data_IF_640998191307
#
_entry.id   IF_640998191307
#
_cell.length_a   1.000
_cell.length_b   1.000
_cell.length_c   1.000
_cell.angle_alpha   90.00
_cell.angle_beta   90.00
_cell.angle_gamma   90.00
#
_symmetry.space_group_name_H-M   'P 1'
#
loop_
_entity.id
_entity.type
_entity.pdbx_description
1 polymer ?
#
# COMPACT_ATOMS: atom_id res chain seq x y z
N UNK A 1 15.21 7.17 -13.01
CA UNK A 1 14.65 7.50 -11.88
C UNK A 1 12.54 6.79 -12.45
N UNK A 2 12.08 6.85 -11.94
CA UNK A 2 10.31 5.82 -12.03
C UNK A 2 9.21 6.78 -12.19
N UNK A 3 8.59 6.07 -12.99
CA UNK A 3 7.37 7.12 -13.36
C UNK A 3 6.40 7.33 -12.55
N UNK A 4 5.77 6.20 -12.04
CA UNK A 4 4.70 5.83 -10.84
C UNK A 4 5.09 4.30 -9.94
N UNK A 5 4.84 3.99 -8.94
CA UNK A 5 4.80 2.94 -8.18
C UNK A 5 3.69 2.60 -7.89
N UNK A 6 3.76 0.85 -7.47
CA UNK A 6 2.44 0.11 -6.94
C UNK A 6 3.35 -0.09 -5.70
N UNK A 7 2.35 -0.35 -4.37
CA UNK A 7 2.97 -1.16 -3.33
C UNK A 7 1.88 -1.90 -2.48
N UNK A 8 2.03 -3.12 -2.52
CA UNK A 8 0.93 -3.87 -1.36
C UNK A 8 1.63 -4.63 -0.63
N UNK A 9 0.68 -4.72 0.37
CA UNK A 9 1.42 -4.88 1.65
C UNK A 9 2.16 -4.42 2.03
N UNK A 10 3.22 -3.24 1.62
CA UNK A 10 4.18 -2.53 1.65
C UNK A 10 4.82 -2.23 3.29
N UNK A 11 5.61 -2.06 4.41
CA UNK A 11 6.14 -1.82 5.30
C UNK A 11 6.53 -0.31 5.37
N UNK A 12 5.70 0.96 6.03
CA UNK A 12 6.72 2.06 5.69
C UNK A 12 7.49 2.52 6.71
N UNK A 13 7.68 1.80 7.46
CA UNK A 13 8.40 2.57 9.02
C UNK A 13 9.06 1.14 9.27
N UNK A 14 9.62 0.74 9.07
CA UNK A 14 11.20 -0.29 10.19
C UNK A 14 10.94 -0.41 11.53
N UNK A 15 10.88 1.25 11.81
CA UNK A 15 10.45 0.75 13.98
C UNK A 15 8.94 0.47 13.95
N UNK A 16 8.47 0.47 13.65
CA UNK A 16 7.08 0.23 13.41
C UNK A 16 6.56 -1.18 13.50
N UNK A 17 7.06 -1.57 12.13
CA UNK A 17 6.93 -3.20 11.81
C UNK A 17 7.55 -4.04 12.72
N UNK A 18 9.18 -3.38 13.17
CA UNK A 18 9.67 -4.45 14.33
C UNK A 18 9.05 -4.66 15.26
N UNK A 19 8.29 -3.57 15.97
CA UNK A 19 8.09 -3.57 17.28
C UNK A 19 6.34 -4.30 17.40
N UNK A 20 6.04 -4.25 15.74
CA UNK A 20 4.34 -5.12 15.76
C UNK A 20 5.03 -6.84 15.03
N UNK A 21 6.00 -7.17 15.38
CA UNK A 21 6.51 -8.36 14.57
C UNK A 21 5.52 -9.30 15.07
N UNK A 22 4.89 -10.29 13.97
CA UNK A 22 4.30 -11.62 14.54
C UNK A 22 4.83 -12.24 15.79
N UNK A 23 4.49 -13.09 16.55
CA UNK A 23 5.11 -14.06 17.59
C UNK A 23 5.77 -15.20 16.46
N UNK A 24 5.41 -15.45 15.82
CA UNK A 24 6.36 -16.71 14.95
C UNK A 24 7.64 -16.27 13.93
N UNK A 25 7.78 -14.82 14.32
CA UNK A 25 8.40 -14.26 13.50
C UNK A 25 10.26 -13.92 14.70
N UNK A 26 9.75 -13.87 15.94
CA UNK A 26 10.28 -13.50 17.21
C UNK A 26 11.32 -14.85 17.25
N UNK A 27 10.98 -16.17 17.08
CA UNK A 27 11.49 -17.74 17.11
C UNK A 27 12.85 -17.22 15.91
N UNK A 28 12.61 -16.54 14.93
CA UNK A 28 14.05 -15.99 13.78
C UNK A 28 14.12 -15.11 14.16
N UNK A 29 14.15 -14.41 15.32
CA UNK A 29 14.83 -13.36 14.96
C UNK A 29 16.23 -13.06 14.90
N UNK A 30 17.11 -13.75 14.87
CA UNK A 30 18.61 -13.78 14.10
C UNK A 30 18.77 -13.75 12.76
N UNK A 31 17.86 -14.40 11.92
CA UNK A 31 17.77 -14.33 10.62
C UNK A 31 17.17 -13.05 10.56
N UNK A 32 16.40 -12.15 10.46
CA UNK A 32 15.38 -11.08 10.34
C UNK A 32 16.48 -10.07 10.90
N UNK A 33 16.97 -9.89 12.17
CA UNK A 33 18.51 -8.59 12.17
C UNK A 33 19.02 -8.92 11.38
N UNK A 34 19.82 -10.10 10.33
CA UNK A 34 20.71 -9.61 9.19
C UNK A 34 20.17 -9.29 8.38
N UNK A 35 18.62 -9.38 7.68
CA UNK A 35 17.71 -8.68 6.42
C UNK A 35 17.43 -7.53 6.80
N UNK A 36 17.03 -7.27 8.27
CA UNK A 36 15.99 -5.96 8.15
C UNK A 36 16.98 -5.03 9.00
N UNK A 37 17.61 -5.59 9.87
CA UNK A 37 18.69 -4.83 10.92
C UNK A 37 18.41 -4.67 12.29
N UNK A 38 19.06 -4.36 13.02
CA UNK A 38 19.18 -4.97 14.62
C UNK A 38 17.92 -3.82 15.19
N UNK A 39 17.45 -4.42 15.85
CA UNK A 39 15.89 -3.39 16.44
C UNK A 39 15.66 -3.08 17.92
N UNK A 40 16.59 -4.01 18.60
CA UNK A 40 16.57 -4.02 20.15
C UNK A 40 17.91 -3.29 20.45
N UNK A 41 18.55 -2.06 19.92
CA UNK A 41 19.41 -1.64 20.29
C UNK A 41 19.22 -0.13 19.82
N UNK A 42 19.45 0.82 20.68
CA UNK A 42 19.50 2.74 19.99
C UNK A 42 20.15 2.52 18.66
N UNK A 43 20.83 2.32 18.54
CA UNK A 43 22.21 2.16 17.35
C UNK A 43 20.86 1.98 16.29
N UNK A 44 20.74 0.48 16.76
CA UNK A 44 19.76 -0.62 15.54
C UNK A 44 18.54 0.64 15.19
N UNK A 45 17.91 1.09 16.19
CA UNK A 45 16.77 1.85 15.92
C UNK A 45 16.40 3.05 15.40
N UNK A 46 18.06 3.49 15.43
CA UNK A 46 18.39 4.63 14.64
C UNK A 46 18.74 4.28 13.33
N UNK A 47 19.21 3.28 12.95
CA UNK A 47 19.81 2.56 11.45
C UNK A 47 18.44 2.14 10.96
N UNK A 48 17.15 1.64 11.57
CA UNK A 48 15.83 1.66 10.72
C UNK A 48 15.46 3.02 10.76
N UNK A 49 14.88 3.57 11.45
CA UNK A 49 14.70 5.04 11.17
C UNK A 49 15.13 5.83 9.88
N UNK A 50 16.34 5.70 9.61
CA UNK A 50 16.85 6.27 8.92
C UNK A 50 17.07 5.47 7.55
N UNK A 51 16.27 4.74 7.43
CA UNK A 51 15.99 3.75 6.41
C UNK A 51 14.65 3.25 5.60
N UNK A 52 13.45 3.78 6.45
CA UNK A 52 11.97 4.07 7.02
C UNK A 52 11.89 4.61 5.64
N UNK A 53 10.94 3.91 4.52
CA UNK A 53 10.34 4.62 3.42
C UNK A 53 9.55 6.19 3.97
N UNK A 54 8.85 6.07 5.04
CA UNK A 54 8.34 7.37 6.16
C UNK A 54 9.11 8.61 5.76
N UNK A 55 10.60 8.19 6.34
CA UNK A 55 11.26 8.82 6.46
C UNK A 55 11.76 9.83 5.09
N UNK A 56 11.34 9.32 4.20
CA UNK A 56 11.19 10.22 2.56
C UNK A 56 10.24 10.23 2.21
N UNK A 57 9.15 10.00 2.88
CA UNK A 57 7.87 10.18 2.34
C UNK A 57 7.72 11.51 1.42
N UNK A 58 7.79 12.82 1.96
CA UNK A 58 7.95 14.00 1.41
C UNK A 58 8.95 14.09 0.01
N UNK A 59 9.96 13.36 -0.21
CA UNK A 59 10.08 13.49 -1.43
C UNK A 59 9.82 12.65 -2.44
N UNK A 60 8.95 11.80 -2.12
CA UNK A 60 7.63 10.97 -3.23
C UNK A 60 6.89 12.19 -3.72
N UNK A 61 7.39 12.09 -4.91
CA UNK A 61 6.98 13.22 -6.17
C UNK A 61 5.89 12.68 -7.65
N UNK A 62 6.45 11.04 -7.17
CA UNK A 62 5.45 10.52 -8.69
C UNK A 62 3.95 9.62 -8.05
N UNK A 63 3.30 9.64 -8.70
CA UNK A 63 2.08 8.87 -8.54
C UNK A 63 2.24 7.43 -7.76
N UNK A 64 1.69 6.93 -6.58
CA UNK A 64 2.04 5.82 -6.16
C UNK A 64 0.23 5.52 -5.78
N UNK A 65 0.29 4.37 -5.99
CA UNK A 65 -1.03 3.03 -5.77
C UNK A 65 -0.81 2.47 -4.82
N UNK A 66 -1.53 2.89 -3.65
CA UNK A 66 -1.01 1.24 -2.50
C UNK A 66 -2.42 0.69 -2.30
N UNK A 67 -2.05 -1.06 -2.16
CA UNK A 67 -3.36 -2.02 -1.63
C UNK A 67 -2.96 -2.36 -0.32
N UNK A 68 -3.91 -2.71 0.26
CA UNK A 68 -3.69 -2.96 1.57
C UNK A 68 -4.66 -4.43 2.26
N UNK A 69 -5.06 -5.78 2.83
CA UNK A 69 -5.66 -6.36 3.56
C UNK A 69 -6.00 -5.38 4.66
N UNK A 70 -7.19 -5.31 5.28
CA UNK A 70 -7.37 -4.71 6.53
C UNK A 70 -6.76 -5.68 7.87
N UNK A 71 -7.00 -7.06 7.31
CA UNK A 71 -6.70 -8.04 8.68
C UNK A 71 -5.24 -8.27 8.66
N UNK A 72 -4.32 -7.91 7.69
CA UNK A 72 -3.12 -8.00 7.65
C UNK A 72 -2.47 -8.31 8.85
N UNK A 73 -1.72 -9.66 9.49
CA UNK A 73 -1.49 -9.97 10.53
C UNK A 73 0.35 -9.22 10.49
N UNK A 74 1.03 -9.43 9.77
CA UNK A 74 2.28 -9.31 9.37
C UNK A 74 2.82 -7.95 9.11
N UNK A 75 2.46 -6.62 8.69
CA UNK A 75 2.12 -5.71 7.78
C UNK A 75 1.12 -5.23 8.59
N UNK A 76 1.00 -4.15 9.56
CA UNK A 76 -0.21 -3.59 10.14
C UNK A 76 -0.81 -2.89 8.96
N UNK A 77 -2.34 -2.67 8.55
CA UNK A 77 -2.74 -1.90 8.20
C UNK A 77 -2.15 -0.28 8.23
N UNK A 78 -1.71 0.23 9.14
CA UNK A 78 -1.30 1.53 9.69
C UNK A 78 0.11 1.58 8.88
N UNK A 79 1.20 0.81 8.58
CA UNK A 79 1.88 0.81 7.91
C UNK A 79 1.33 1.70 6.25
N UNK A 80 0.53 1.29 5.91
CA UNK A 80 -0.17 2.02 4.67
C UNK A 80 -0.73 3.21 5.18
N UNK A 81 -1.63 3.31 5.86
CA UNK A 81 -2.52 4.38 6.15
C UNK A 81 -1.19 5.92 6.83
N UNK A 82 -0.09 5.20 7.45
CA UNK A 82 1.14 6.99 7.65
C UNK A 82 1.50 7.17 6.23
N UNK A 83 1.89 6.36 5.27
CA UNK A 83 2.13 7.16 4.04
C UNK A 83 1.53 7.36 3.21
N UNK A 84 0.12 6.68 3.17
CA UNK A 84 -1.45 7.34 2.17
C UNK A 84 -1.67 8.89 2.90
N UNK A 85 -0.94 9.09 4.53
CA UNK A 85 -1.92 10.17 4.73
C UNK A 85 -1.00 11.18 4.81
N UNK A 86 -0.05 11.42 4.77
CA UNK A 86 1.42 12.00 4.57
C UNK A 86 1.17 12.59 2.80
N UNK A 87 1.00 11.25 2.13
CA UNK A 87 1.24 12.14 0.37
C UNK A 87 -0.09 12.73 0.22
N UNK A 88 -1.06 12.11 0.64
CA UNK A 88 -2.60 12.69 0.39
C UNK A 88 -2.78 13.96 1.14
N UNK A 89 -1.97 14.52 1.85
CA UNK A 89 -2.04 16.32 2.48
C UNK A 89 -1.16 16.82 1.50
N UNK A 90 -0.06 16.67 0.89
CA UNK A 90 1.06 17.00 -0.18
C UNK A 90 0.55 17.64 -1.55
N UNK A 91 -0.16 16.32 -1.87
CA UNK A 91 -0.26 16.81 -3.53
C UNK A 91 -1.48 15.36 -4.39
N UNK A 92 -2.04 15.09 -3.64
CA UNK A 92 -3.14 14.07 -3.83
C UNK A 92 -2.12 13.22 -4.74
N UNK A 93 -1.39 12.56 -5.09
CA UNK A 93 -1.12 11.87 -5.92
C UNK A 93 -0.92 10.65 -5.67
N UNK A 94 -1.78 10.16 -4.19
CA UNK A 94 -1.68 8.91 -4.16
C UNK A 94 -3.45 8.02 -3.53
N UNK A 95 -3.30 7.20 -4.29
CA UNK A 95 -4.55 6.36 -4.80
C UNK A 95 -4.18 4.91 -3.53
N UNK A 96 -5.26 4.27 -2.98
CA UNK A 96 -5.52 3.65 -1.68
C UNK A 96 -6.62 2.81 -1.34
N UNK A 97 -6.54 1.30 -1.83
CA UNK A 97 -7.39 0.92 -1.67
C UNK A 97 -7.29 -0.35 -0.23
N UNK A 98 -8.02 -0.58 0.30
CA UNK A 98 -8.04 -1.31 1.87
C UNK A 98 -9.30 -2.34 1.03
N UNK A 99 -8.96 -3.51 1.31
CA UNK A 99 -9.69 -5.19 1.22
C UNK A 99 -9.91 -5.19 2.43
N UNK A 100 -11.48 -5.45 3.12
CA UNK A 100 -11.81 -5.34 4.55
C UNK A 100 -11.69 -6.70 5.00
N UNK A 101 -11.79 -7.51 3.81
CA UNK A 101 -12.29 -8.87 4.17
C UNK A 101 -10.88 -9.87 4.16
N UNK A 102 -9.78 -9.11 3.85
CA UNK A 102 -8.41 -9.89 3.23
C UNK A 102 -7.37 -9.35 4.06
N UNK A 103 -6.36 -10.50 4.05
CA UNK A 103 -4.83 -10.26 5.23
C UNK A 103 -4.42 -9.91 4.11
N UNK A 104 -2.90 -10.21 4.57
CA UNK A 104 -1.49 -9.77 3.98
C UNK A 104 -1.72 -9.97 2.44
N UNK A 105 -2.08 -11.60 1.73
CA UNK A 105 -2.62 -11.18 0.53
C UNK A 105 -4.02 -11.33 0.49
N UNK A 106 -4.13 -10.96 -1.01
CA UNK A 106 -5.42 -11.23 -1.70
C UNK A 106 -6.16 -12.34 -2.16
N UNK A 107 -6.63 -13.19 -0.98
CA UNK A 107 -6.61 -14.79 -1.59
C UNK A 107 -7.91 -14.85 -2.38
N UNK A 108 -9.09 -13.82 -1.95
CA UNK A 108 -10.40 -13.59 -2.59
C UNK A 108 -10.29 -13.73 -4.42
N UNK A 109 -10.97 -14.32 -5.36
CA UNK A 109 -10.57 -14.24 -6.63
C UNK A 109 -10.96 -12.56 -7.35
N UNK A 110 -12.08 -12.00 -6.57
CA UNK A 110 -13.03 -10.29 -6.98
C UNK A 110 -12.20 -9.50 -5.98
N UNK A 111 -11.27 -9.58 -5.17
CA UNK A 111 -10.57 -8.96 -4.68
C UNK A 111 -9.56 -8.79 -5.58
N UNK A 112 -8.34 -9.99 -5.66
CA UNK A 112 -7.67 -9.92 -6.93
C UNK A 112 -8.04 -8.98 -8.51
N UNK A 113 -9.61 -9.85 -8.64
CA UNK A 113 -9.83 -9.10 -10.08
C UNK A 113 -9.82 -7.20 -9.93
N UNK A 114 -10.54 -6.75 -8.54
CA UNK A 114 -10.73 -5.71 -8.45
C UNK A 114 -9.22 -5.29 -8.25
N UNK A 115 -8.48 -4.98 -7.42
CA UNK A 115 -6.80 -5.10 -7.64
C UNK A 115 -6.25 -4.63 -9.18
N UNK A 116 -6.38 -6.05 -9.95
CA UNK A 116 -6.31 -5.79 -10.77
C UNK A 116 -6.51 -4.56 -11.67
N UNK A 117 -7.55 -4.62 -12.05
CA UNK A 117 -8.49 -3.68 -12.64
C UNK A 117 -7.91 -2.18 -12.37
N UNK A 118 -8.00 -2.02 -11.31
CA UNK A 118 -7.69 -0.63 -10.40
C UNK A 118 -6.24 -0.18 -11.22
N UNK A 119 -5.23 -1.39 -11.06
CA UNK A 119 -3.65 -0.78 -11.55
C UNK A 119 -3.88 -1.18 -12.61
N UNK A 120 -4.12 -2.11 -13.12
CA UNK A 120 -4.10 -1.94 -14.71
C UNK A 120 -4.47 0.24 -15.40
N UNK A 121 -5.47 0.19 -14.84
CA UNK A 121 -5.95 1.40 -14.76
C UNK A 121 -5.04 2.97 -14.61
N UNK A 122 -4.69 2.56 -13.21
CA UNK A 122 -3.48 3.53 -12.74
C UNK A 122 -2.26 3.46 -13.66
N UNK A 123 -1.91 2.13 -14.27
CA UNK A 123 -0.90 2.41 -15.39
C UNK A 123 -0.90 3.08 -16.29
N UNK A 124 -1.94 2.62 -16.83
CA UNK A 124 -2.19 2.89 -18.27
C UNK A 124 -2.72 4.44 -18.07
N UNK A 125 -3.35 5.36 -16.92
CA UNK A 125 -3.40 7.01 -16.46
C UNK A 125 -2.02 7.60 -16.96
N UNK A 126 -0.74 6.76 -15.40
CA UNK A 126 0.30 7.25 -15.64
C UNK A 126 1.40 7.08 -16.47
N UNK A 127 1.44 5.72 -17.01
CA UNK A 127 2.25 5.79 -18.16
C UNK A 127 1.64 5.78 -19.51
N UNK A 128 0.60 5.95 -20.01
CA UNK A 128 -0.32 6.19 -21.20
C UNK A 128 -0.16 4.55 -21.74
N UNK A 129 -1.25 4.02 -22.51
CA UNK A 129 -1.78 2.79 -22.83
C UNK A 129 -2.98 2.75 -22.80
N UNK A 130 -3.89 1.01 -23.07
CA UNK A 130 -5.32 0.98 -23.14
C UNK A 130 -5.14 0.20 -22.05
N UNK A 131 -6.14 0.10 -21.59
CA UNK A 131 -6.89 -0.70 -20.18
C UNK A 131 -8.19 -0.91 -20.76
N UNK A 132 -9.00 -2.22 -19.75
CA UNK A 132 -10.12 -2.45 -20.05
C UNK A 132 -10.87 -1.91 -19.26
N UNK A 133 -12.00 -1.05 -19.75
CA UNK A 133 -12.88 -0.86 -19.08
C UNK A 133 -13.37 -1.77 -17.60
N UNK A 134 -13.14 -1.45 -16.28
CA UNK A 134 -13.98 -2.00 -15.21
C UNK A 134 -15.18 -2.94 -15.45
N UNK A 135 -15.86 -2.37 -16.05
CA UNK A 135 -17.10 -3.12 -16.25
C UNK A 135 -17.47 -3.76 -14.76
N UNK A 136 -17.65 -5.04 -14.54
CA UNK A 136 -18.21 -5.92 -13.39
C UNK A 136 -17.33 -6.51 -12.44
N UNK A 137 -15.55 -6.00 -12.61
CA UNK A 137 -14.31 -6.45 -12.16
C UNK A 137 -14.42 -6.39 -10.49
N UNK A 138 -15.23 -5.24 -9.92
CA UNK A 138 -15.86 -5.03 -8.57
C UNK A 138 -16.66 -5.93 -7.75
N UNK A 139 -17.50 -6.54 -8.81
CA UNK A 139 -18.69 -7.38 -8.15
C UNK A 139 -17.92 -8.01 -7.25
N UNK A 140 -18.88 -8.12 -5.54
CA UNK A 140 -18.51 -9.00 -4.66
C UNK A 140 -17.15 -8.48 -4.01
N UNK A 141 -16.34 -7.93 -4.46
CA UNK A 141 -15.58 -6.97 -3.54
C UNK A 141 -15.33 -6.02 -2.41
N UNK A 142 -15.11 -6.07 -1.31
CA UNK A 142 -15.06 -5.53 -0.25
C UNK A 142 -14.17 -4.87 0.02
N UNK A 143 -14.12 -3.30 -0.38
CA UNK A 143 -12.72 -2.64 -0.56
C UNK A 143 -13.33 -1.17 0.04
N UNK A 144 -12.42 -0.56 0.40
CA UNK A 144 -12.72 0.95 0.05
C UNK A 144 -11.50 1.60 -0.84
N UNK A 145 -11.80 3.10 -1.46
CA UNK A 145 -10.88 3.47 -2.23
C UNK A 145 -10.75 5.13 -1.74
N UNK A 146 -9.86 5.45 -1.42
CA UNK A 146 -9.32 6.55 -0.97
C UNK A 146 -10.34 7.48 0.21
N UNK A 147 -10.56 6.10 1.37
CA UNK A 147 -11.68 6.33 2.26
C UNK A 147 -12.97 6.41 1.37
N UNK A 148 -13.40 5.88 0.42
CA UNK A 148 -14.95 5.92 0.37
C UNK A 148 -14.90 4.43 -0.04
N UNK A 149 -16.65 3.93 0.16
CA UNK A 149 -17.13 2.98 -0.05
C UNK A 149 -17.91 2.53 -0.79
N UNK A 150 -18.38 1.35 -0.94
CA UNK A 150 -19.31 1.20 -2.63
C UNK A 150 -19.01 1.50 -3.54
N UNK A 151 -17.70 1.05 -3.95
CA UNK A 151 -16.55 1.73 -4.91
C UNK A 151 -17.06 1.22 -5.98
N UNK A 152 -17.67 2.32 -6.95
CA UNK A 152 -18.07 1.49 -8.35
C UNK A 152 -17.04 2.13 -9.16
N UNK A 153 -16.86 1.64 -10.79
CA UNK A 153 -16.35 1.99 -12.15
C UNK A 153 -16.51 3.83 -12.11
N UNK A 154 -17.16 4.01 -11.92
CA UNK A 154 -17.74 5.63 -12.00
C UNK A 154 -16.38 6.52 -11.22
N UNK A 155 -16.56 5.71 -9.58
CA UNK A 155 -15.98 6.26 -8.47
C UNK A 155 -14.51 6.49 -8.53
N UNK A 156 -14.51 5.25 -9.53
CA UNK A 156 -12.28 5.07 -9.79
C UNK A 156 -12.23 6.12 -10.88
N UNK A 157 -13.24 5.94 -12.01
CA UNK A 157 -12.98 7.37 -12.69
C UNK A 157 -12.64 8.82 -12.16
N UNK A 158 -13.56 9.01 -11.30
CA UNK A 158 -13.36 10.16 -10.97
C UNK A 158 -12.26 10.30 -9.36
N UNK A 159 -11.95 9.51 -9.27
CA UNK A 159 -10.56 9.66 -8.38
C UNK A 159 -9.57 9.45 -9.39
N UNK A 160 -9.13 8.78 -10.10
CA UNK A 160 -8.20 9.08 -11.74
C UNK A 160 -7.97 10.57 -12.06
N UNK A 161 -9.59 11.00 -12.10
CA UNK A 161 -9.47 12.44 -13.43
C UNK A 161 -8.63 13.34 -12.30
N UNK A 162 -8.65 13.50 -11.49
CA UNK A 162 -7.57 13.58 -10.84
C UNK A 162 -6.21 14.11 -11.00
N UNK A 163 -5.81 13.28 -11.79
CA UNK A 163 -4.47 13.04 -12.13
C UNK A 163 -3.93 13.55 -13.20
N UNK A 164 -5.61 13.75 -14.03
CA UNK A 164 -5.35 14.82 -15.43
C UNK A 164 -4.48 16.47 -15.70
#
# INVERSE_FOLDING_TARGET
>A
MFACGVSIAGPSNLQTLMNNLPSTWQTKSYRYKKIIGVWDSDEGKQFLKIRSPLTFAHDINKPLFIAHGANDPRVLQMEADQIYNILNSQNNHVFYAVFKDECHGLVRHESRLSLHAMIEKFLSITLGGKFEPVGSDFKNANFTFNGKENVSAKIVEEIFFGLK
#
